data_IF_463059649015
#
_entry.id   IF_463059649015
#
_cell.length_a   1.000
_cell.length_b   1.000
_cell.length_c   1.000
_cell.angle_alpha   90.00
_cell.angle_beta   90.00
_cell.angle_gamma   90.00
#
_symmetry.space_group_name_H-M   'P 1'
#
loop_
_entity.id
_entity.type
_entity.pdbx_description
1 polymer ?
#
# COMPACT_ATOMS: atom_id res chain seq x y z
N UNK A 1 -39.43 1.38 13.41
CA UNK A 1 -38.21 1.25 14.21
C UNK A 1 -37.35 1.31 12.35
N UNK A 2 -36.67 2.29 12.71
CA UNK A 2 -35.57 2.38 11.26
C UNK A 2 -34.41 2.27 11.57
N UNK A 3 -34.23 0.94 11.07
CA UNK A 3 -32.82 0.10 11.14
C UNK A 3 -31.73 1.22 10.74
N UNK A 4 -30.78 2.55 11.12
CA UNK A 4 -29.37 2.96 10.71
C UNK A 4 -28.95 2.13 9.83
N UNK A 5 -28.77 1.98 8.84
CA UNK A 5 -27.88 0.82 8.27
C UNK A 5 -26.49 1.34 8.68
N UNK A 6 -26.08 0.31 9.77
CA UNK A 6 -24.79 0.81 10.27
C UNK A 6 -23.78 1.06 9.14
N UNK A 7 -23.24 1.69 8.73
CA UNK A 7 -22.31 2.08 7.89
C UNK A 7 -21.01 1.87 8.43
N UNK A 8 -20.58 0.90 7.66
CA UNK A 8 -19.27 -0.25 7.88
C UNK A 8 -18.63 0.17 8.41
N UNK A 9 -17.69 1.07 9.62
CA UNK A 9 -16.52 1.40 10.13
C UNK A 9 -15.78 0.86 9.48
N UNK A 10 -14.79 1.39 8.60
CA UNK A 10 -13.75 1.00 7.93
C UNK A 10 -12.65 0.01 8.74
N UNK A 11 -12.16 -1.06 8.95
CA UNK A 11 -12.11 -2.17 9.56
C UNK A 11 -10.72 -1.19 10.01
N UNK A 12 -10.08 -1.62 11.53
CA UNK A 12 -8.81 -0.73 12.12
C UNK A 12 -7.86 -1.24 10.80
N UNK A 13 -7.46 -2.57 10.37
CA UNK A 13 -6.79 -3.58 9.62
C UNK A 13 -6.75 -2.91 8.10
N UNK A 14 -7.83 -2.04 7.49
CA UNK A 14 -7.70 -1.14 6.36
C UNK A 14 -6.96 -0.10 6.32
N UNK A 15 -7.28 0.39 7.60
CA UNK A 15 -6.39 1.75 7.67
C UNK A 15 -5.18 1.41 7.83
N UNK A 16 -4.59 0.62 9.15
CA UNK A 16 -2.86 -0.02 8.95
C UNK A 16 -2.53 0.23 7.44
N UNK A 17 -3.52 -0.75 6.70
CA UNK A 17 -2.93 -0.79 5.01
C UNK A 17 -2.81 0.21 4.64
N UNK A 18 -3.76 1.18 4.60
CA UNK A 18 -3.46 2.77 3.88
C UNK A 18 -2.33 3.42 4.51
N UNK A 19 -2.44 3.53 5.90
CA UNK A 19 -1.27 3.94 6.51
C UNK A 19 0.49 3.93 5.33
N UNK A 20 0.67 2.24 6.35
CA UNK A 20 1.80 1.82 5.41
C UNK A 20 2.02 1.70 3.94
N UNK A 21 0.96 1.69 3.26
CA UNK A 21 1.10 2.01 1.84
C UNK A 21 1.38 3.20 1.76
N UNK A 22 0.98 4.22 1.92
CA UNK A 22 1.13 5.97 2.65
C UNK A 22 2.87 6.34 2.63
N UNK A 23 2.92 5.48 3.68
CA UNK A 23 4.47 5.62 4.42
C UNK A 23 5.14 5.60 2.78
N UNK A 24 5.38 3.99 2.63
CA UNK A 24 6.09 3.59 0.88
C UNK A 24 6.12 5.09 0.17
N UNK A 25 4.74 5.70 0.07
CA UNK A 25 5.11 6.69 -1.18
C UNK A 25 6.11 7.66 -0.57
N UNK A 26 6.46 7.80 0.54
CA UNK A 26 7.72 9.37 0.96
C UNK A 26 9.02 8.23 1.19
N UNK A 27 8.99 7.02 1.90
CA UNK A 27 10.43 6.26 2.07
C UNK A 27 11.61 6.69 0.93
N UNK A 28 10.98 6.23 -0.67
CA UNK A 28 12.28 6.31 -1.42
C UNK A 28 12.87 7.69 -1.38
N UNK A 29 12.11 9.19 -1.53
CA UNK A 29 12.19 10.60 -1.81
C UNK A 29 13.78 10.84 -0.46
N UNK A 30 12.76 10.34 1.76
CA UNK A 30 13.78 10.08 2.08
C UNK A 30 15.10 10.10 2.09
N UNK A 31 15.07 8.70 1.32
CA UNK A 31 16.53 8.06 0.95
C UNK A 31 17.29 8.65 0.29
N UNK A 32 16.47 9.15 -0.87
CA UNK A 32 17.12 9.81 -2.22
C UNK A 32 18.23 11.39 -1.41
N UNK A 33 17.15 11.86 -0.53
CA UNK A 33 17.34 12.72 0.33
C UNK A 33 18.92 12.53 0.97
N UNK A 34 18.60 11.74 1.97
CA UNK A 34 19.85 11.11 2.68
C UNK A 34 21.19 10.72 1.90
N UNK A 35 20.95 10.36 0.93
CA UNK A 35 22.22 9.75 0.35
C UNK A 35 22.68 10.65 -0.60
N UNK A 36 21.93 11.33 -1.13
CA UNK A 36 22.21 12.84 -1.93
C UNK A 36 23.13 13.63 -1.13
N UNK A 37 22.76 13.97 -0.03
CA UNK A 37 23.50 15.17 1.12
C UNK A 37 24.57 14.02 1.41
N UNK A 38 24.45 13.16 2.26
CA UNK A 38 25.72 12.26 3.26
C UNK A 38 26.91 11.86 2.05
N UNK A 39 26.57 11.81 1.04
CA UNK A 39 27.18 11.28 -0.27
C UNK A 39 27.74 9.89 -0.13
N UNK A 40 26.54 9.18 0.55
CA UNK A 40 26.23 7.18 0.74
C UNK A 40 26.53 7.05 -0.13
N UNK A 41 27.35 5.93 -0.24
CA UNK A 41 28.17 4.93 -1.47
C UNK A 41 26.95 4.48 -1.35
N UNK A 42 25.84 4.00 -2.10
CA UNK A 42 24.37 2.83 -2.84
C UNK A 42 24.83 2.25 -4.39
N UNK A 43 25.30 0.87 -4.09
CA UNK A 43 24.88 0.24 -5.13
C UNK A 43 23.86 0.13 -6.05
N UNK A 44 22.81 0.76 -6.02
CA UNK A 44 21.71 1.44 -6.43
C UNK A 44 21.36 2.27 -7.03
N UNK A 45 21.51 3.12 -8.19
CA UNK A 45 21.23 4.50 -8.87
C UNK A 45 20.44 5.25 -8.47
N UNK A 46 20.82 6.55 -7.66
CA UNK A 46 19.72 7.83 -7.04
C UNK A 46 18.49 7.51 -8.09
N UNK A 47 18.45 7.55 -9.18
CA UNK A 47 17.46 7.84 -9.97
C UNK A 47 16.23 6.95 -10.18
N UNK A 48 16.81 5.61 -9.85
CA UNK A 48 15.70 4.42 -9.20
C UNK A 48 15.10 4.96 -8.16
N UNK A 49 15.43 5.60 -7.65
CA UNK A 49 14.50 5.54 -5.46
C UNK A 49 13.44 7.02 -6.74
N UNK A 50 13.51 7.56 -7.22
CA UNK A 50 13.10 8.55 -7.58
C UNK A 50 11.42 8.02 -8.42
N UNK A 51 11.94 7.15 -9.45
CA UNK A 51 11.37 6.38 -10.18
C UNK A 51 10.07 5.15 -9.39
N UNK A 52 10.86 4.55 -8.24
CA UNK A 52 10.23 3.65 -7.48
C UNK A 52 9.75 4.86 -6.31
N UNK A 53 9.82 6.02 -6.29
CA UNK A 53 8.78 6.84 -4.87
C UNK A 53 7.52 7.38 -5.69
N UNK A 54 7.31 7.69 -6.96
CA UNK A 54 6.56 7.98 -8.32
C UNK A 54 5.69 6.34 -8.47
N UNK A 55 6.59 5.75 -8.48
CA UNK A 55 5.76 4.07 -8.44
C UNK A 55 4.57 3.78 -7.55
N UNK A 56 5.29 4.53 -6.16
CA UNK A 56 4.56 3.91 -5.07
C UNK A 56 4.00 4.98 -4.57
N UNK A 57 3.64 6.43 -5.45
CA UNK A 57 2.11 7.75 -5.54
C UNK A 57 1.25 6.47 -6.32
N UNK A 58 1.76 6.39 -7.11
CA UNK A 58 0.08 5.86 -8.19
C UNK A 58 -0.48 4.46 -7.80
N UNK A 59 0.91 3.33 -7.43
CA UNK A 59 0.12 2.45 -7.11
C UNK A 59 -0.59 2.86 -5.68
N UNK A 60 -0.34 3.54 -4.75
CA UNK A 60 -1.47 3.69 -3.54
C UNK A 60 -2.63 4.94 -4.37
N UNK A 61 -2.52 5.64 -5.03
CA UNK A 61 -3.82 6.43 -5.80
C UNK A 61 -4.71 4.80 -6.16
N UNK A 62 -4.17 4.39 -7.18
CA UNK A 62 -4.80 2.89 -7.76
C UNK A 62 -5.35 1.71 -6.37
N UNK A 63 -4.61 1.85 -4.99
CA UNK A 63 -5.03 0.92 -3.49
C UNK A 63 -6.33 1.86 -3.55
N UNK A 64 -6.13 3.16 -3.39
CA UNK A 64 -7.09 3.87 -2.47
C UNK A 64 -8.48 3.74 -3.26
N UNK A 65 -8.39 3.68 -5.21
CA UNK A 65 -9.70 3.15 -5.59
C UNK A 65 -9.75 2.24 -5.50
N UNK A 66 -9.79 1.27 -5.53
CA UNK A 66 -9.47 -0.22 -4.91
C UNK A 66 -10.23 -0.29 -3.90
N UNK A 67 -9.79 0.06 -2.89
CA UNK A 67 -10.91 0.57 -1.86
C UNK A 67 -12.56 0.92 -1.56
N UNK A 68 -12.70 2.18 -2.49
CA UNK A 68 -13.58 3.07 -2.33
C UNK A 68 -14.41 2.32 -3.16
N UNK A 69 -14.20 1.45 -4.78
CA UNK A 69 -14.91 0.67 -5.46
C UNK A 69 -14.93 -0.61 -5.04
N UNK A 70 -14.59 -0.96 -3.88
CA UNK A 70 -14.58 -2.35 -3.16
C UNK A 70 -14.39 -3.69 -3.99
N UNK A 71 -12.85 -3.23 -4.93
CA UNK A 71 -12.60 -4.59 -5.53
C UNK A 71 -11.83 -5.18 -5.26
N UNK A 72 -12.11 -6.32 -4.18
CA UNK A 72 -11.20 -6.73 -3.65
C UNK A 72 -10.25 -7.85 -4.31
N UNK A 73 -10.28 -8.29 -5.12
CA UNK A 73 -9.31 -8.79 -6.00
C UNK A 73 -8.42 -7.97 -6.41
N UNK A 74 -8.63 -6.77 -7.17
CA UNK A 74 -7.86 -5.91 -7.70
C UNK A 74 -6.96 -5.17 -6.19
N UNK A 75 -8.08 -5.46 -5.01
CA UNK A 75 -7.13 -4.57 -4.26
C UNK A 75 -5.73 -5.68 -3.37
N UNK A 76 -6.10 -7.05 -3.54
CA UNK A 76 -4.70 -7.95 -3.57
C UNK A 76 -3.56 -7.55 -4.45
N UNK A 77 -3.85 -7.48 -5.84
CA UNK A 77 -3.39 -7.77 -6.73
C UNK A 77 -2.21 -6.34 -6.76
N UNK A 78 -2.81 -5.27 -6.31
CA UNK A 78 -2.29 -4.89 -5.78
C UNK A 78 -0.65 -4.43 -4.40
N UNK A 79 -0.81 -5.42 -4.03
CA UNK A 79 0.64 -6.07 -3.18
C UNK A 79 1.56 -6.64 -4.16
N UNK A 80 1.21 -7.55 -5.40
CA UNK A 80 2.10 -7.71 -5.95
C UNK A 80 2.67 -6.68 -6.74
N UNK A 81 2.29 -5.73 -7.10
CA UNK A 81 2.79 -4.58 -8.19
C UNK A 81 3.68 -3.58 -6.84
N UNK A 82 3.57 -3.55 -5.55
CA UNK A 82 4.20 -3.12 -4.60
C UNK A 82 5.63 -3.89 -4.47
N UNK A 83 5.45 -5.34 -4.44
CA UNK A 83 6.38 -6.27 -4.49
C UNK A 83 7.00 -5.89 -5.92
N UNK A 84 7.06 -5.65 -6.70
CA UNK A 84 7.41 -5.45 -8.20
C UNK A 84 8.26 -4.05 -8.12
N UNK A 85 7.36 -3.40 -7.36
CA UNK A 85 8.12 -2.16 -7.64
C UNK A 85 9.63 -1.62 -6.43
N UNK A 86 9.18 -2.38 -5.64
CA UNK A 86 10.48 -2.49 -4.32
C UNK A 86 11.98 -3.48 -4.53
N UNK A 87 11.39 -4.20 -5.70
CA UNK A 87 13.09 -5.52 -6.41
C UNK A 87 13.94 -4.61 -6.99
N UNK A 88 13.57 -3.42 -7.85
CA UNK A 88 14.82 -3.25 -8.49
C UNK A 88 15.68 -2.11 -7.26
N UNK A 89 15.33 -1.52 -6.39
CA UNK A 89 15.84 -0.86 -5.23
C UNK A 89 16.66 -2.09 -3.93
N UNK A 90 16.09 -3.21 -3.94
CA UNK A 90 16.53 -3.79 -2.90
C UNK A 90 16.39 -3.62 -1.67
N UNK A 91 15.22 -2.29 -1.43
CA UNK A 91 14.76 -2.06 -0.10
C UNK A 91 14.08 -2.80 0.32
N UNK A 92 14.58 -3.57 1.76
CA UNK A 92 13.68 -4.57 2.20
C UNK A 92 12.64 -3.65 2.75
N UNK A 93 12.36 -2.72 3.43
CA UNK A 93 11.22 -1.95 3.73
C UNK A 93 10.35 -1.84 2.98
N UNK A 94 10.17 -1.97 1.94
CA UNK A 94 8.96 -2.53 0.73
C UNK A 94 8.31 -3.51 0.73
N UNK A 95 9.33 -4.50 0.85
CA UNK A 95 8.93 -5.92 1.28
C UNK A 95 8.48 -6.66 2.75
N UNK A 96 9.09 -5.98 3.45
CA UNK A 96 7.94 -5.99 4.91
C UNK A 96 6.70 -5.50 5.04
N UNK A 97 6.54 -4.20 4.24
CA UNK A 97 5.41 -3.82 3.45
C UNK A 97 3.99 -4.51 3.03
N UNK A 98 4.51 -4.74 2.16
CA UNK A 98 4.24 -6.21 1.38
C UNK A 98 3.24 -7.16 1.83
N UNK A 99 4.45 -7.72 2.94
CA UNK A 99 3.86 -8.55 3.77
C UNK A 99 3.00 -8.71 4.58
N UNK A 100 2.97 -7.62 5.55
CA UNK A 100 2.20 -7.52 6.48
C UNK A 100 0.89 -6.59 5.74
N UNK A 101 0.58 -6.02 5.09
CA UNK A 101 -0.26 -5.76 3.90
C UNK A 101 -1.27 -7.01 3.49
N UNK A 102 -0.22 -7.91 3.25
CA UNK A 102 -0.88 -9.18 2.50
C UNK A 102 -1.13 -10.02 3.38
N UNK A 103 -0.98 -10.44 4.38
CA UNK A 103 -1.90 -10.80 5.93
C UNK A 103 -2.71 -10.55 6.48
N UNK A 104 -2.46 -9.16 6.66
CA UNK A 104 -4.04 -8.39 6.93
C UNK A 104 -5.09 -8.28 5.91
N UNK A 105 -4.64 -8.28 4.61
CA UNK A 105 -5.45 -8.02 3.98
C UNK A 105 -6.71 -9.92 3.92
N UNK A 106 -6.07 -10.56 4.54
CA UNK A 106 -6.51 -12.34 4.82
C UNK A 106 -7.84 -12.17 5.71
N UNK A 107 -7.89 -11.11 6.78
CA UNK A 107 -8.66 -11.41 8.33
C UNK A 107 -10.09 -10.95 7.76
N UNK A 108 -11.01 -11.55 8.37
CA UNK A 108 -12.40 -11.73 8.65
C UNK A 108 -12.97 -10.35 8.26
N UNK A 109 -12.56 -9.02 9.17
CA UNK A 109 -13.09 -7.90 9.02
C UNK A 109 -12.74 -7.22 7.01
N UNK A 110 -11.71 -6.96 6.76
CA UNK A 110 -11.07 -6.65 5.71
C UNK A 110 -11.98 -7.63 4.84
N UNK A 111 -12.09 -9.30 4.61
CA UNK A 111 -13.03 -9.58 3.47
C UNK A 111 -14.42 -9.47 3.91
N UNK A 112 -15.23 -8.93 5.05
CA UNK A 112 -16.66 -8.52 5.41
C UNK A 112 -16.21 -7.40 4.82
N UNK A 113 -15.85 -6.34 4.77
CA UNK A 113 -15.54 -4.99 4.28
C UNK A 113 -16.24 -5.02 2.99
N UNK A 114 -15.46 -5.84 2.09
CA UNK A 114 -15.49 -5.81 1.02
C UNK A 114 -16.35 -6.79 0.67
N UNK A 115 -16.73 -7.59 0.89
CA UNK A 115 -18.51 -7.98 0.84
C UNK A 115 -19.82 -7.97 1.10
N UNK A 116 -19.99 -7.58 2.32
CA UNK A 116 -21.00 -6.11 2.47
C UNK A 116 -21.76 -5.47 1.53
N UNK A 117 -20.96 -4.90 0.27
CA UNK A 117 -21.61 -4.44 -1.08
C UNK A 117 -21.85 -5.30 -2.10
N UNK A 118 -22.06 -6.82 -1.83
CA UNK A 118 -22.14 -7.59 -2.86
C UNK A 118 -23.87 -7.91 -2.25
N UNK A 119 -24.28 -8.00 -1.34
CA UNK A 119 -25.48 -8.02 -0.59
C UNK A 119 -26.65 -6.77 -0.28
N UNK A 120 -26.37 -5.77 -1.26
CA UNK A 120 -27.20 -4.59 -1.60
C UNK A 120 -27.40 -4.43 -2.98
#
# INVERSE_FOLDING_TARGET
MTTKAKQAKKPIQLRIIFILNALMMFLPFLVYFLVTNNKIEMDVVPMHLIYTGISYIISFGALVYCILNKKFFAFRTMFFINLLIALPVGVDGGIVVVIVSFVLSHTKQVKSFFNASKLS
#
